data_IF_014789667310
#
_entry.id   IF_014789667310
#
_cell.length_a   1.000
_cell.length_b   1.000
_cell.length_c   1.000
_cell.angle_alpha   90.00
_cell.angle_beta   90.00
_cell.angle_gamma   90.00
#
_symmetry.space_group_name_H-M   'P 1'
#
loop_
_entity.id
_entity.type
_entity.pdbx_description
1 polymer ?
#
# COMPACT_ATOMS: atom_id res chain seq x y z
N UNK A 1 -5.50 -2.47 23.41
CA UNK A 1 -5.63 -1.08 23.10
C UNK A 1 -5.30 -1.30 21.59
N UNK A 2 -5.66 -0.32 20.72
CA UNK A 2 -5.56 -0.27 19.38
C UNK A 2 -4.11 0.53 19.10
N UNK A 3 -3.27 0.44 18.24
CA UNK A 3 -1.58 0.33 17.88
C UNK A 3 -1.97 2.00 17.33
N UNK A 4 -2.76 2.56 16.39
CA UNK A 4 -3.01 3.67 15.82
C UNK A 4 -4.51 4.16 16.56
N UNK A 5 -4.00 6.10 16.10
CA UNK A 5 -6.08 6.62 16.08
C UNK A 5 -6.85 5.52 15.34
N UNK A 6 -7.88 5.39 15.66
CA UNK A 6 -9.25 4.88 15.53
C UNK A 6 -9.86 6.00 13.71
N UNK A 7 -9.79 5.68 13.12
CA UNK A 7 -10.39 6.56 11.90
C UNK A 7 -11.80 6.01 11.61
N UNK A 8 -12.90 6.78 12.29
CA UNK A 8 -14.22 6.41 12.32
C UNK A 8 -15.23 6.95 11.82
N UNK A 9 -15.14 8.18 11.17
CA UNK A 9 -15.90 9.27 10.66
C UNK A 9 -14.79 9.86 8.87
N UNK A 10 -15.15 9.57 8.30
CA UNK A 10 -14.52 9.63 7.02
C UNK A 10 -15.07 10.50 6.57
N UNK A 11 -16.23 11.39 6.75
CA UNK A 11 -16.88 12.71 6.35
C UNK A 11 -15.91 13.99 6.00
N UNK A 12 -15.40 14.99 5.42
CA UNK A 12 -14.37 15.92 4.84
C UNK A 12 -13.27 15.64 5.35
N UNK A 13 -12.57 13.97 5.58
CA UNK A 13 -11.73 13.64 5.80
C UNK A 13 -11.14 13.35 4.13
N UNK A 14 -9.42 14.51 4.46
CA UNK A 14 -9.14 14.47 3.27
C UNK A 14 -7.78 13.36 3.00
N UNK A 15 -8.26 12.34 2.15
CA UNK A 15 -7.51 11.53 1.86
C UNK A 15 -6.86 11.32 0.60
N UNK A 16 -5.35 10.91 0.24
CA UNK A 16 -4.63 11.15 -1.12
C UNK A 16 -4.23 9.37 -0.79
N UNK A 17 -4.35 8.80 -2.22
CA UNK A 17 -3.79 7.53 -2.76
C UNK A 17 -3.47 7.94 -3.72
N UNK A 18 -1.76 7.31 -3.37
CA UNK A 18 -0.97 6.71 -4.47
C UNK A 18 -0.97 5.95 -5.09
N UNK A 19 -0.90 5.49 -6.73
CA UNK A 19 -1.43 4.25 -6.97
C UNK A 19 -2.81 3.65 -7.30
N UNK A 20 -3.82 4.66 -7.29
CA UNK A 20 -4.91 4.28 -7.38
C UNK A 20 -5.57 4.71 -8.92
N UNK A 21 -5.30 4.24 -9.83
CA UNK A 21 -5.74 4.21 -11.54
C UNK A 21 -6.63 2.60 -11.51
N UNK A 22 -6.03 1.50 -10.63
CA UNK A 22 -7.07 0.56 -10.74
C UNK A 22 -6.83 -0.25 -9.36
N UNK A 23 -7.68 -1.70 -9.18
CA UNK A 23 -6.95 -2.59 -8.22
C UNK A 23 -7.74 -2.02 -7.12
N UNK A 24 -6.69 -2.65 -6.08
CA UNK A 24 -6.96 -2.40 -4.15
C UNK A 24 -7.11 -0.61 -4.37
N UNK A 25 -6.28 0.21 -4.63
CA UNK A 25 -6.17 1.97 -4.52
C UNK A 25 -7.23 2.29 -4.84
N UNK A 26 -7.94 1.85 -6.54
CA UNK A 26 -8.70 2.72 -7.19
C UNK A 26 -10.17 1.90 -6.61
N UNK A 27 -10.26 0.68 -6.15
CA UNK A 27 -11.58 0.58 -4.99
C UNK A 27 -11.72 0.55 -3.53
N UNK A 28 -10.74 1.24 -2.87
CA UNK A 28 -10.44 1.79 -1.60
C UNK A 28 -10.80 3.63 -1.61
N UNK A 29 -10.28 3.95 -3.09
CA UNK A 29 -10.41 5.61 -3.11
C UNK A 29 -12.28 5.47 -3.51
N UNK A 30 -12.53 4.49 -4.52
CA UNK A 30 -14.34 4.66 -4.22
C UNK A 30 -14.94 4.67 -3.62
N UNK A 31 -14.52 3.42 -2.16
CA UNK A 31 -15.01 2.70 -1.02
C UNK A 31 -15.23 4.86 0.17
N UNK A 32 -13.74 5.11 0.02
CA UNK A 32 -13.73 6.19 0.75
C UNK A 32 -14.60 7.49 0.55
N UNK A 33 -14.57 7.44 -0.81
CA UNK A 33 -15.24 8.88 -1.61
C UNK A 33 -16.85 8.45 -0.91
N UNK A 34 -17.18 7.05 -0.97
CA UNK A 34 -18.74 6.52 -0.78
C UNK A 34 -19.01 6.65 0.93
N UNK A 35 -18.05 7.54 1.61
CA UNK A 35 -18.41 7.52 2.99
C UNK A 35 -18.14 8.86 3.42
N UNK A 36 -18.04 10.10 1.85
CA UNK A 36 -17.76 11.02 2.63
C UNK A 36 -16.29 11.54 2.49
N UNK A 37 -15.74 11.10 2.42
CA UNK A 37 -14.30 11.58 2.42
C UNK A 37 -13.99 12.29 0.96
N UNK A 38 -13.33 13.57 0.99
CA UNK A 38 -12.50 14.17 0.09
C UNK A 38 -11.31 13.27 -0.62
N UNK A 39 -11.45 13.01 -1.26
CA UNK A 39 -10.50 11.69 -1.97
C UNK A 39 -9.78 12.23 -3.66
N UNK A 40 -8.18 11.97 -3.16
CA UNK A 40 -7.54 12.64 -4.49
C UNK A 40 -6.49 10.72 -4.77
N UNK A 41 -6.91 10.70 -5.92
CA UNK A 41 -6.00 9.66 -6.51
C UNK A 41 -5.45 10.09 -7.44
N UNK A 42 -3.95 8.92 -7.18
CA UNK A 42 -2.72 9.60 -8.14
C UNK A 42 -2.68 8.68 -8.92
N UNK A 43 -1.84 8.55 -10.04
CA UNK A 43 -1.19 7.91 -11.07
C UNK A 43 -0.45 8.10 -12.34
N UNK A 44 0.92 7.26 -13.03
CA UNK A 44 0.56 8.23 -14.30
C UNK A 44 0.02 8.03 -15.04
N UNK A 45 -1.31 7.64 -15.40
CA UNK A 45 -2.25 7.16 -16.63
C UNK A 45 -3.56 8.25 -16.21
N UNK A 46 -3.09 9.67 -16.67
CA UNK A 46 -4.03 10.37 -16.57
C UNK A 46 -5.61 10.18 -16.95
N UNK A 47 -5.84 9.39 -18.15
CA UNK A 47 -6.70 8.36 -19.15
C UNK A 47 -8.00 8.08 -17.92
N UNK A 48 -7.08 6.85 -17.14
CA UNK A 48 -7.40 6.20 -15.44
C UNK A 48 -7.94 7.35 -14.54
N UNK A 49 -7.21 7.93 -14.23
CA UNK A 49 -7.46 9.07 -13.56
C UNK A 49 -8.95 10.02 -13.61
N UNK A 50 -9.20 10.63 -14.71
CA UNK A 50 -10.46 10.94 -15.35
C UNK A 50 -11.30 10.30 -15.35
N UNK A 51 -11.23 8.97 -15.57
CA UNK A 51 -12.55 7.66 -15.30
C UNK A 51 -12.70 7.41 -13.93
N UNK A 52 -11.99 7.99 -13.01
CA UNK A 52 -12.39 7.42 -11.41
C UNK A 52 -13.03 9.06 -11.14
N UNK A 53 -12.49 10.63 -11.47
CA UNK A 53 -13.33 11.61 -11.40
C UNK A 53 -14.85 12.03 -12.18
N UNK A 54 -14.79 11.40 -13.09
CA UNK A 54 -15.96 11.30 -13.97
C UNK A 54 -17.58 10.68 -12.63
N UNK A 55 -16.57 9.41 -12.50
CA UNK A 55 -17.52 8.58 -11.22
C UNK A 55 -17.50 8.28 -10.78
N UNK A 56 -17.02 9.89 -9.50
CA UNK A 56 -16.82 9.92 -8.37
C UNK A 56 -17.15 11.56 -7.90
N UNK A 57 -17.87 12.43 -8.49
CA UNK A 57 -17.88 13.80 -8.40
C UNK A 57 -17.50 14.39 -7.02
N UNK A 58 -16.46 15.78 -7.03
CA UNK A 58 -15.97 15.96 -6.03
C UNK A 58 -14.83 15.40 -5.30
N UNK A 59 -14.42 14.01 -6.40
CA UNK A 59 -13.24 13.90 -6.13
C UNK A 59 -11.87 14.48 -6.93
N UNK A 60 -10.49 14.21 -6.90
CA UNK A 60 -9.86 14.78 -7.78
C UNK A 60 -8.45 14.20 -8.14
N UNK A 61 -8.08 14.53 -9.16
CA UNK A 61 -7.07 13.39 -9.44
C UNK A 61 -5.30 14.65 -10.07
N UNK A 62 -4.66 13.39 -9.63
CA UNK A 62 -3.29 14.14 -9.89
C UNK A 62 -1.87 13.25 -10.81
N UNK A 63 -1.87 13.55 -11.79
CA UNK A 63 -0.87 12.97 -12.63
C UNK A 63 0.44 13.02 -12.07
N UNK A 64 1.86 11.70 -11.59
CA UNK A 64 2.25 11.94 -11.38
C UNK A 64 3.04 10.40 -11.31
N UNK A 65 4.52 10.30 -11.30
CA UNK A 65 5.12 9.62 -11.52
C UNK A 65 6.25 8.84 -10.28
N UNK A 66 5.74 8.34 -9.63
CA UNK A 66 6.70 7.69 -7.68
C UNK A 66 8.32 7.44 -8.39
N UNK A 67 8.55 7.23 -9.19
CA UNK A 67 9.90 6.95 -9.05
C UNK A 67 10.90 8.15 -9.21
N UNK A 68 9.75 9.66 -9.83
CA UNK A 68 9.91 10.93 -9.88
C UNK A 68 10.13 11.56 -8.36
N UNK A 69 11.31 12.08 -7.66
CA UNK A 69 11.18 12.58 -6.39
C UNK A 69 10.65 14.06 -6.99
N UNK A 70 10.36 14.55 -7.77
CA UNK A 70 9.64 16.49 -7.54
C UNK A 70 8.54 16.02 -7.75
N UNK A 71 7.99 14.73 -8.82
CA UNK A 71 6.85 14.79 -9.04
C UNK A 71 5.58 14.44 -8.02
N UNK A 72 6.20 13.76 -6.37
CA UNK A 72 5.87 13.54 -5.61
C UNK A 72 5.83 15.01 -5.08
N UNK A 73 6.83 15.97 -4.63
CA UNK A 73 7.33 16.90 -4.24
C UNK A 73 5.58 18.05 -4.48
N UNK A 74 5.76 18.04 -5.90
CA UNK A 74 5.01 19.19 -6.83
C UNK A 74 3.56 18.52 -6.29
N UNK A 75 3.18 17.76 -6.67
CA UNK A 75 2.02 16.65 -5.86
C UNK A 75 0.96 16.74 -4.74
N UNK A 76 2.19 16.57 -3.78
CA UNK A 76 1.92 17.10 -2.28
C UNK A 76 1.37 18.83 -1.70
N UNK A 77 2.54 19.27 -2.87
CA UNK A 77 2.60 20.76 -2.40
C UNK A 77 1.07 21.41 -3.03
N UNK A 78 0.32 20.82 -4.12
CA UNK A 78 -0.91 21.18 -5.11
C UNK A 78 -1.56 20.41 -3.57
N UNK A 79 -1.98 19.35 -3.24
CA UNK A 79 -3.01 18.80 -2.10
C UNK A 79 -3.29 20.00 -0.69
N UNK A 80 -1.57 19.92 -0.66
CA UNK A 80 -1.75 21.24 0.69
C UNK A 80 -2.24 22.69 -0.07
N UNK A 81 -1.86 23.36 -0.89
CA UNK A 81 -2.58 24.21 -1.56
C UNK A 81 -3.67 24.43 -1.38
N UNK A 82 -4.69 23.52 -1.82
CA UNK A 82 -6.19 23.30 -1.88
C UNK A 82 -6.53 22.71 -0.81
N UNK A 83 -6.38 21.91 0.45
CA UNK A 83 -7.12 21.76 1.48
C UNK A 83 -6.44 21.75 2.22
N UNK A 84 -5.46 22.03 2.94
CA UNK A 84 -4.26 22.64 4.10
C UNK A 84 -3.95 21.94 4.88
N UNK A 85 -3.97 20.18 4.11
CA UNK A 85 -3.95 19.03 5.35
C UNK A 85 -3.89 17.77 4.05
N UNK A 86 -3.60 16.57 5.24
CA UNK A 86 -3.71 15.08 4.10
C UNK A 86 -4.12 14.12 5.73
N UNK A 87 -5.41 14.50 5.60
CA UNK A 87 -5.35 13.30 7.03
C UNK A 87 -5.28 11.84 6.97
N UNK A 88 -5.29 11.53 5.75
CA UNK A 88 -4.57 9.78 5.49
C UNK A 88 -4.13 9.95 4.11
N UNK A 89 -2.62 9.61 4.26
CA UNK A 89 -2.12 9.08 2.65
C UNK A 89 -1.64 7.43 2.45
N UNK A 90 -2.09 6.97 1.72
CA UNK A 90 -1.85 5.82 1.25
C UNK A 90 -0.89 5.13 -0.15
N UNK A 91 0.24 4.69 0.50
CA UNK A 91 0.99 4.56 -0.85
C UNK A 91 0.47 3.01 -1.41
N UNK A 92 0.05 2.56 -2.43
CA UNK A 92 -0.73 1.72 -3.14
C UNK A 92 -0.14 1.78 -4.73
N UNK A 93 1.02 2.21 -5.06
CA UNK A 93 1.71 2.29 -5.76
C UNK A 93 2.85 0.95 -6.14
N UNK A 94 2.87 -0.02 -7.28
CA UNK A 94 3.59 -1.20 -6.91
C UNK A 94 3.39 -2.10 -8.09
N UNK A 95 4.39 -2.54 -8.88
CA UNK A 95 4.37 -3.47 -10.32
C UNK A 95 5.18 -4.75 -9.45
N UNK A 96 4.61 -5.94 -10.53
CA UNK A 96 5.00 -7.10 -10.17
C UNK A 96 5.21 -7.83 -11.47
N UNK A 97 6.78 -8.28 -11.28
CA UNK A 97 6.72 -9.32 -12.34
C UNK A 97 7.14 -10.73 -12.24
N UNK A 98 6.81 -11.84 -12.51
CA UNK A 98 7.13 -12.96 -11.61
C UNK A 98 8.94 -13.09 -12.55
N UNK A 99 10.09 -13.63 -11.30
CA UNK A 99 11.51 -13.77 -11.93
C UNK A 99 11.75 -14.85 -11.14
N UNK A 100 12.72 -15.52 -11.96
CA UNK A 100 13.63 -16.87 -11.17
C UNK A 100 14.98 -16.53 -10.86
N UNK A 101 15.95 -16.84 -10.15
CA UNK A 101 17.30 -16.59 -10.14
C UNK A 101 17.85 -17.41 -11.30
N UNK A 102 17.46 -18.21 -11.81
CA UNK A 102 17.61 -18.73 -13.32
C UNK A 102 17.48 -18.32 -14.77
N UNK A 103 16.40 -17.28 -14.61
CA UNK A 103 16.16 -16.46 -15.44
C UNK A 103 16.36 -14.80 -15.05
N UNK A 104 16.99 -14.57 -13.79
CA UNK A 104 17.45 -13.28 -13.93
C UNK A 104 17.64 -11.81 -14.86
N UNK A 105 16.94 -10.67 -14.46
CA UNK A 105 17.10 -9.76 -15.21
C UNK A 105 17.08 -8.27 -14.22
N UNK A 106 18.35 -7.81 -14.43
CA UNK A 106 18.42 -6.82 -13.37
C UNK A 106 17.69 -5.46 -13.79
N UNK A 107 17.44 -4.90 -14.92
CA UNK A 107 16.76 -3.60 -15.44
C UNK A 107 15.15 -4.01 -14.34
N UNK A 108 14.62 -4.95 -14.45
CA UNK A 108 13.39 -5.53 -14.56
C UNK A 108 13.31 -5.50 -12.49
N UNK A 109 14.29 -6.40 -11.91
CA UNK A 109 14.73 -6.04 -10.76
C UNK A 109 14.64 -4.52 -10.18
N UNK A 110 15.82 -3.86 -10.43
CA UNK A 110 15.77 -2.33 -10.50
C UNK A 110 14.69 -1.62 -10.31
N UNK A 111 13.46 -1.90 -11.59
CA UNK A 111 11.99 -1.26 -12.02
C UNK A 111 11.34 -1.51 -10.99
N UNK A 112 11.67 -2.46 -10.20
CA UNK A 112 10.26 -2.92 -9.19
C UNK A 112 11.08 -2.72 -7.86
N UNK A 113 12.21 -2.09 -7.24
CA UNK A 113 12.83 -1.84 -6.65
C UNK A 113 12.60 -0.29 -6.54
N UNK A 114 12.41 0.85 -7.59
CA UNK A 114 12.14 2.01 -7.80
C UNK A 114 11.05 2.32 -7.73
N UNK A 115 9.90 1.78 -7.92
CA UNK A 115 8.53 1.84 -7.92
C UNK A 115 8.20 1.07 -6.46
N UNK A 116 8.45 0.31 -5.99
CA UNK A 116 7.96 -0.26 -5.08
C UNK A 116 8.37 0.30 -3.88
N UNK A 117 9.18 0.42 -3.57
CA UNK A 117 10.25 0.92 -2.90
C UNK A 117 11.08 2.54 -2.42
N UNK A 118 11.55 3.02 -3.51
CA UNK A 118 12.09 3.89 -3.77
C UNK A 118 10.93 4.81 -3.68
N UNK A 119 10.12 4.79 -5.00
CA UNK A 119 8.65 5.42 -5.01
C UNK A 119 8.12 5.47 -3.47
N UNK A 120 8.16 5.08 -2.30
CA UNK A 120 7.57 5.36 -1.14
C UNK A 120 8.58 6.50 -0.08
N UNK A 121 10.06 5.84 -0.40
CA UNK A 121 10.92 6.95 0.02
C UNK A 121 10.66 8.54 -0.27
N UNK A 122 9.88 8.61 -2.00
CA UNK A 122 9.42 9.72 -2.55
C UNK A 122 8.66 10.82 -1.84
N UNK A 123 7.46 9.28 -1.77
CA UNK A 123 6.54 9.80 -1.19
C UNK A 123 6.80 10.54 0.58
N UNK A 124 7.31 9.83 1.30
CA UNK A 124 7.83 9.97 2.74
C UNK A 124 8.40 11.32 2.90
N UNK A 125 9.31 11.77 1.58
CA UNK A 125 10.13 12.98 1.55
C UNK A 125 9.36 14.02 1.25
N UNK A 126 8.29 13.87 1.05
CA UNK A 126 6.79 14.79 0.16
C UNK A 126 5.98 15.28 1.34
N UNK A 127 5.73 14.61 2.30
CA UNK A 127 4.71 14.81 3.25
C UNK A 127 4.77 14.47 4.35
N UNK A 128 6.41 13.85 4.58
CA UNK A 128 6.00 13.84 6.61
C UNK A 128 6.31 14.64 7.44
N UNK A 129 6.90 15.81 6.51
CA UNK A 129 7.13 16.96 7.18
C UNK A 129 5.92 17.83 7.45
N UNK A 130 4.91 17.95 6.64
CA UNK A 130 3.44 18.49 6.76
C UNK A 130 2.60 17.13 8.32
N UNK A 131 2.90 16.05 7.75
CA UNK A 131 2.63 15.00 8.39
C UNK A 131 2.35 15.14 10.64
N UNK A 132 3.55 15.78 10.18
CA UNK A 132 4.29 16.03 11.81
C UNK A 132 3.89 17.00 12.11
N UNK A 133 3.73 18.25 11.37
CA UNK A 133 3.32 19.45 11.56
C UNK A 133 1.56 19.27 11.90
N UNK A 134 0.42 18.78 11.64
CA UNK A 134 -0.29 18.11 11.48
C UNK A 134 -0.74 17.32 13.07
N UNK A 135 0.25 16.59 13.64
CA UNK A 135 0.12 15.83 14.43
C UNK A 135 0.48 16.71 15.51
N UNK A 136 1.20 17.50 15.27
CA UNK A 136 1.73 18.68 16.89
C UNK A 136 0.83 19.92 16.78
N UNK A 137 -0.02 19.79 15.89
CA UNK A 137 -0.91 20.70 15.68
C UNK A 137 -2.19 20.44 16.43
N UNK A 138 -2.83 18.73 16.76
CA UNK A 138 -3.77 17.74 17.33
C UNK A 138 -4.67 17.83 15.94
N UNK A 139 -4.09 17.79 14.91
CA UNK A 139 -4.59 17.37 13.76
C UNK A 139 -5.10 16.00 13.08
N UNK A 140 -5.84 15.03 12.58
CA UNK A 140 -5.46 14.04 12.20
C UNK A 140 -4.08 13.96 10.98
N UNK A 141 -3.65 12.74 11.27
CA UNK A 141 -1.90 12.94 10.59
C UNK A 141 -1.49 11.55 10.18
N UNK A 142 -2.06 10.55 9.35
CA UNK A 142 -1.84 8.60 9.19
C UNK A 142 -1.20 8.57 7.88
N UNK A 143 -0.34 7.85 7.78
CA UNK A 143 0.34 7.44 6.55
C UNK A 143 -0.07 5.78 6.79
N UNK A 144 -0.39 5.33 5.53
CA UNK A 144 -0.64 3.63 5.29
C UNK A 144 0.33 3.35 4.14
N UNK A 145 1.14 2.06 3.96
CA UNK A 145 2.27 1.77 3.27
C UNK A 145 1.40 0.41 2.93
N UNK A 146 1.08 -0.23 1.15
CA UNK A 146 0.74 -1.65 0.83
C UNK A 146 1.76 -2.16 0.33
N UNK A 147 2.10 -2.91 1.71
CA UNK A 147 2.95 -4.46 1.22
C UNK A 147 2.14 -5.54 0.44
N UNK A 148 2.97 -6.69 1.04
CA UNK A 148 2.05 -7.96 0.63
C UNK A 148 2.80 -8.96 1.81
N UNK A 149 2.44 -9.98 1.57
CA UNK A 149 2.42 -10.92 2.48
C UNK A 149 3.65 -12.03 2.01
N UNK A 150 4.25 -11.60 0.42
CA UNK A 150 5.03 -11.49 -0.36
C UNK A 150 6.57 -11.50 0.64
N UNK A 151 6.43 -10.20 1.20
CA UNK A 151 7.55 -9.40 1.54
C UNK A 151 7.75 -10.45 3.12
N UNK A 152 6.84 -11.26 3.62
CA UNK A 152 6.75 -11.62 5.30
C UNK A 152 8.60 -12.99 4.92
N UNK A 153 8.49 -13.65 4.34
CA UNK A 153 9.67 -14.20 3.50
C UNK A 153 9.46 -14.79 2.43
N UNK A 154 10.64 -15.34 1.30
CA UNK A 154 11.31 -15.55 0.60
C UNK A 154 10.36 -16.31 -0.13
N UNK A 155 9.72 -15.87 -1.55
CA UNK A 155 8.53 -16.94 -1.93
C UNK A 155 9.55 -17.36 -3.38
N UNK A 156 9.02 -18.27 -4.40
CA UNK A 156 9.60 -18.62 -5.28
C UNK A 156 8.50 -17.56 -6.74
N UNK A 157 9.59 -17.27 -7.40
CA UNK A 157 9.30 -16.06 -8.36
C UNK A 157 9.13 -15.02 -8.20
N UNK A 158 9.23 -14.19 -6.70
CA UNK A 158 9.12 -13.37 -6.06
C UNK A 158 10.56 -12.46 -6.28
N UNK A 159 11.48 -12.78 -7.25
CA UNK A 159 12.84 -12.55 -6.88
C UNK A 159 13.23 -10.78 -6.84
N UNK A 160 12.65 -9.93 -7.62
CA UNK A 160 12.62 -8.82 -7.69
C UNK A 160 11.43 -7.78 -7.06
N UNK A 161 10.37 -8.88 -6.52
CA UNK A 161 9.11 -8.06 -5.82
C UNK A 161 9.39 -8.65 -4.09
N UNK A 162 9.69 -9.73 -3.89
CA UNK A 162 9.61 -9.98 -2.29
C UNK A 162 10.63 -9.14 -1.63
N UNK A 163 11.81 -8.89 -1.42
CA UNK A 163 12.46 -7.95 -1.52
C UNK A 163 12.22 -6.44 -0.98
N UNK A 164 11.63 -5.94 -1.97
CA UNK A 164 10.89 -4.85 -2.21
C UNK A 164 9.78 -4.31 -0.95
N UNK A 165 8.67 -5.79 -1.01
CA UNK A 165 7.81 -5.71 0.05
C UNK A 165 8.17 -5.99 1.62
N UNK A 166 9.04 -6.82 1.50
CA UNK A 166 10.07 -6.75 2.66
C UNK A 166 10.55 -5.65 3.13
N UNK A 167 11.45 -4.51 2.62
CA UNK A 167 11.60 -3.37 3.05
C UNK A 167 10.15 -2.74 3.79
N UNK A 168 9.46 -2.36 2.43
CA UNK A 168 8.04 -1.55 2.93
C UNK A 168 7.57 -2.56 4.43
N UNK A 169 7.64 -3.67 4.90
CA UNK A 169 7.11 -4.40 5.94
C UNK A 169 8.37 -3.41 7.53
N UNK A 170 9.48 -3.45 6.76
CA UNK A 170 10.54 -2.99 7.74
C UNK A 170 10.81 -2.03 8.16
N UNK A 171 10.30 -0.60 6.95
CA UNK A 171 10.40 0.60 6.55
C UNK A 171 8.62 1.47 8.03
N UNK A 172 7.82 0.69 7.61
CA UNK A 172 6.40 0.94 8.46
C UNK A 172 6.79 0.36 10.05
N UNK A 173 7.35 -0.77 10.30
CA UNK A 173 7.70 -0.83 11.93
C UNK A 173 8.86 0.27 12.16
N UNK A 174 9.35 0.51 11.28
CA UNK A 174 10.69 1.73 11.88
C UNK A 174 9.65 2.83 11.94
N UNK A 175 8.46 3.36 10.79
CA UNK A 175 8.04 4.38 11.31
C UNK A 175 7.13 4.38 11.96
N UNK A 176 6.70 3.51 12.59
CA UNK A 176 5.57 3.56 13.56
C UNK A 176 6.39 3.23 14.91
N UNK A 177 7.51 2.85 15.19
CA UNK A 177 8.44 3.11 16.21
C UNK A 177 9.09 4.82 16.42
N UNK A 178 9.24 5.28 15.45
CA UNK A 178 9.89 6.83 15.27
C UNK A 178 8.55 8.37 15.62
N UNK A 179 7.13 6.96 14.75
CA UNK A 179 6.57 8.49 14.47
C UNK A 179 4.98 8.47 15.77
N UNK A 180 5.00 7.15 16.25
CA UNK A 180 3.82 6.70 16.96
C UNK A 180 3.66 7.83 18.59
N UNK A 181 4.71 8.25 18.95
CA UNK A 181 5.32 9.12 20.25
C UNK A 181 4.49 10.80 19.55
N UNK A 182 4.87 10.96 18.70
CA UNK A 182 4.59 12.24 17.24
C UNK A 182 3.25 12.12 17.63
N UNK A 183 2.43 11.34 17.39
CA UNK A 183 0.87 11.60 17.12
C UNK A 183 0.75 11.11 15.61
N UNK A 184 1.78 10.70 14.75
CA UNK A 184 1.47 10.04 13.72
C UNK A 184 1.01 8.60 13.39
N UNK A 185 0.07 8.62 12.70
CA UNK A 185 -0.45 7.14 12.58
C UNK A 185 0.41 6.31 11.37
N UNK A 186 0.36 5.35 11.60
CA UNK A 186 1.14 4.36 10.91
C UNK A 186 0.50 3.22 10.65
N UNK A 187 0.09 2.65 9.27
CA UNK A 187 -0.04 1.15 9.05
C UNK A 187 0.24 0.45 7.73
N UNK A 188 0.25 -0.30 8.11
CA UNK A 188 0.83 -1.63 7.01
C UNK A 188 -0.08 -1.98 6.48
N UNK A 189 -0.55 -2.35 5.09
CA UNK A 189 -1.16 -2.99 4.72
C UNK A 189 -0.67 -4.30 4.28
N UNK A 190 -1.12 -5.61 4.23
CA UNK A 190 -0.20 -7.20 3.75
C UNK A 190 -1.55 -7.89 2.86
N UNK A 191 -1.46 -7.63 1.78
CA UNK A 191 -2.70 -8.77 0.99
C UNK A 191 -2.20 -9.97 0.51
N UNK A 192 -2.79 -10.53 1.20
CA UNK A 192 -2.96 -12.10 -0.45
C UNK A 192 -3.54 -11.78 -1.42
N UNK A 193 -3.64 -12.92 -2.22
CA UNK A 193 -4.12 -12.68 -3.38
C UNK A 193 -5.47 -11.61 -3.97
N UNK A 194 -5.61 -10.55 -4.42
CA UNK A 194 -6.42 -9.99 -4.50
C UNK A 194 -6.22 -9.66 -6.34
N UNK A 195 -7.46 -9.98 -6.67
CA UNK A 195 -7.86 -9.61 -7.82
C UNK A 195 -7.77 -8.45 -8.45
N UNK A 196 -6.55 -8.47 -9.54
CA UNK A 196 -6.15 -7.08 -9.98
C UNK A 196 -5.13 -7.52 -11.22
N UNK A 197 -5.24 -6.18 -12.02
CA UNK A 197 -4.03 -6.20 -13.02
C UNK A 197 -2.43 -6.87 -12.86
N UNK A 198 -2.32 -6.67 -11.65
CA UNK A 198 -1.28 -6.99 -11.20
C UNK A 198 -1.11 -8.44 -11.13
N UNK A 199 -2.12 -8.84 -10.54
CA UNK A 199 -1.98 -10.46 -10.06
C UNK A 199 -2.72 -11.39 -11.33
N UNK A 200 -3.21 -10.73 -12.77
CA UNK A 200 -3.48 -11.68 -13.94
C UNK A 200 -2.72 -12.17 -14.38
N UNK A 201 -1.18 -11.83 -13.87
CA UNK A 201 0.16 -11.94 -14.37
C UNK A 201 0.02 -14.16 -14.03
N UNK A 202 -0.33 -13.86 -13.41
CA UNK A 202 -0.04 -15.52 -12.57
C UNK A 202 -0.62 -16.59 -13.64
N UNK A 203 0.28 -17.37 -13.66
CA UNK A 203 -0.30 -18.67 -13.81
C UNK A 203 -0.66 -19.51 -13.22
N UNK A 204 -0.77 -19.42 -12.25
CA UNK A 204 -1.24 -20.64 -11.52
C UNK A 204 -2.09 -20.35 -10.23
N UNK A 205 -2.98 -21.20 -9.68
CA UNK A 205 -3.71 -20.98 -9.00
C UNK A 205 -3.72 -20.24 -7.64
N UNK A 206 -3.96 -19.21 -7.80
CA UNK A 206 -3.91 -18.02 -6.30
C UNK A 206 -4.88 -18.32 -5.17
N UNK A 207 -4.43 -19.21 -4.27
CA UNK A 207 -5.28 -19.84 -3.01
C UNK A 207 -6.08 -18.41 -2.14
N UNK A 208 -7.07 -18.52 -2.25
CA UNK A 208 -7.90 -17.61 -0.99
C UNK A 208 -7.85 -16.43 -1.70
N UNK A 209 -8.21 -15.88 -3.24
CA UNK A 209 -7.93 -15.04 -4.23
C UNK A 209 -9.66 -14.19 -3.55
N UNK A 210 -9.53 -12.80 -3.37
CA UNK A 210 -10.45 -12.42 -3.14
C UNK A 210 -10.26 -11.28 -3.92
N UNK A 211 -11.83 -10.55 -4.20
CA UNK A 211 -12.07 -8.88 -5.20
C UNK A 211 -11.24 -8.21 -4.31
N UNK A 212 -10.98 -6.73 -5.46
CA UNK A 212 -10.49 -5.30 -4.99
C UNK A 212 -11.58 -4.91 -4.34
N UNK A 213 -12.66 -4.56 -4.15
CA UNK A 213 -14.06 -3.71 -3.55
C UNK A 213 -13.63 -4.68 -1.86
N UNK A 214 -13.58 -6.21 -1.78
CA UNK A 214 -13.47 -6.87 -0.38
C UNK A 214 -11.76 -6.14 0.51
N UNK A 215 -10.90 -6.51 -0.50
CA UNK A 215 -9.45 -5.70 -0.49
C UNK A 215 -9.74 -4.07 0.45
N UNK A 216 -10.42 -3.20 -0.14
CA UNK A 216 -10.69 -2.17 0.32
C UNK A 216 -11.73 -2.13 1.66
N UNK A 217 -13.10 -3.19 1.28
CA UNK A 217 -13.44 -2.78 3.23
C UNK A 217 -12.64 -3.68 4.01
N UNK A 218 -11.50 -4.35 3.76
CA UNK A 218 -10.73 -5.08 4.64
C UNK A 218 -9.54 -3.76 5.62
N UNK A 219 -9.19 -3.17 4.26
CA UNK A 219 -8.42 -1.64 4.43
C UNK A 219 -8.58 -0.88 5.32
N UNK A 220 -10.10 0.00 4.95
CA UNK A 220 -10.84 0.97 5.60
C UNK A 220 -11.54 -0.08 7.12
N UNK A 221 -11.87 -1.15 7.18
CA UNK A 221 -12.35 -1.46 8.52
C UNK A 221 -10.93 -1.85 9.30
N UNK A 222 -9.67 -1.86 8.92
CA UNK A 222 -8.61 -1.92 9.16
C UNK A 222 -7.99 -0.19 10.53
N UNK A 223 -8.20 0.42 9.11
CA UNK A 223 -7.64 1.90 10.04
C UNK A 223 -9.65 2.55 10.86
N UNK A 224 -10.51 1.99 10.71
CA UNK A 224 -11.38 2.12 11.17
C UNK A 224 -11.35 1.78 12.55
N UNK A 225 -10.23 0.33 13.05
CA UNK A 225 -10.22 -0.48 14.28
C UNK A 225 -8.64 0.18 14.67
N UNK A 226 -7.77 1.04 14.00
CA UNK A 226 -6.55 1.37 14.91
C UNK A 226 -5.88 0.40 14.86
N UNK A 227 -5.83 -0.74 13.65
CA UNK A 227 -4.73 -1.92 13.49
C UNK A 227 -3.75 -1.15 12.70
N UNK A 228 -2.20 -1.32 13.30
CA UNK A 228 -0.88 -1.36 12.46
C UNK A 228 -1.02 -2.16 11.35
N UNK A 229 -0.36 -3.88 11.36
CA UNK A 229 -1.06 -4.52 10.37
C UNK A 229 -2.52 -5.03 10.11
N UNK A 230 -2.63 -4.35 9.26
CA UNK A 230 -4.01 -4.80 8.21
C UNK A 230 -3.66 -5.32 7.10
N UNK A 231 -3.73 -7.07 7.27
CA UNK A 231 -4.36 -7.99 6.60
C UNK A 231 -5.08 -8.93 6.55
N UNK A 232 -5.32 -9.61 4.81
CA UNK A 232 -6.22 -10.22 4.36
C UNK A 232 -5.87 -11.04 3.09
N UNK A 233 -6.86 -12.02 2.86
CA UNK A 233 -7.09 -12.74 3.96
C UNK A 233 -6.98 -13.01 5.09
N UNK A 234 -7.56 -12.88 6.49
CA UNK A 234 -7.08 -13.49 8.07
C UNK A 234 -6.58 -14.80 8.15
N UNK A 235 -7.27 -15.83 7.27
CA UNK A 235 -6.65 -17.08 7.38
C UNK A 235 -5.96 -17.41 6.47
N UNK A 236 -6.04 -17.26 4.92
CA UNK A 236 -4.33 -17.73 4.42
C UNK A 236 -3.32 -16.91 5.22
N UNK A 237 -3.59 -15.18 5.18
CA UNK A 237 -2.40 -14.70 5.86
C UNK A 237 -1.59 -14.80 6.91
N UNK A 238 -2.97 -15.38 8.01
CA UNK A 238 -2.11 -15.66 9.39
C UNK A 238 -1.11 -16.97 9.48
N UNK A 239 -1.65 -18.59 8.34
CA UNK A 239 -1.25 -19.32 8.19
C UNK A 239 0.22 -19.12 7.64
N UNK A 240 1.09 -17.92 6.40
CA UNK A 240 1.88 -17.44 5.80
C UNK A 240 2.56 -16.78 7.01
N UNK A 241 1.91 -15.91 7.95
CA UNK A 241 2.76 -15.34 8.71
C UNK A 241 3.17 -16.45 10.16
N UNK A 242 2.52 -17.06 10.45
CA UNK A 242 3.08 -18.37 11.11
C UNK A 242 4.42 -18.68 10.47
N UNK A 243 4.11 -19.81 8.84
CA UNK A 243 5.57 -19.97 8.39
C UNK A 243 6.48 -19.65 8.26
N UNK A 244 6.55 -18.06 8.24
CA UNK A 244 7.60 -17.18 8.61
C UNK A 244 8.43 -17.23 9.88
N UNK A 245 7.77 -17.83 10.97
CA UNK A 245 8.22 -18.37 11.90
C UNK A 245 8.99 -19.48 12.55
N UNK A 246 8.57 -20.30 11.32
CA UNK A 246 9.62 -21.61 10.99
C UNK A 246 10.92 -21.80 10.84
N UNK A 247 11.72 -22.84 11.64
CA UNK A 247 12.69 -22.66 10.95
C UNK A 247 13.13 -22.75 9.36
N UNK A 248 14.37 -22.32 8.67
CA UNK A 248 14.57 -22.68 7.46
C UNK A 248 14.29 -24.11 6.65
N UNK A 249 14.83 -25.12 7.59
CA UNK A 249 14.84 -26.38 7.39
C UNK A 249 13.04 -26.63 6.82
N UNK A 250 12.26 -26.35 7.75
CA UNK A 250 10.94 -26.83 7.69
C UNK A 250 10.29 -25.64 6.66
N UNK A 251 10.54 -24.37 6.58
CA UNK A 251 10.29 -23.78 5.42
C UNK A 251 10.54 -23.90 4.37
N UNK A 252 11.51 -24.52 3.74
CA UNK A 252 11.90 -24.48 2.02
C UNK A 252 11.07 -25.53 1.43
N UNK A 253 11.44 -26.85 2.63
CA UNK A 253 10.85 -28.15 2.39
C UNK A 253 9.02 -28.09 2.26
N UNK A 254 8.56 -26.95 3.32
CA UNK A 254 6.76 -26.67 3.16
C UNK A 254 6.75 -26.26 1.45
N UNK A 255 7.79 -25.45 1.18
CA UNK A 255 7.31 -24.35 -0.05
C UNK A 255 7.91 -25.17 -1.03
N UNK A 256 8.82 -26.23 -1.33
CA UNK A 256 9.10 -27.12 -2.39
C UNK A 256 7.82 -27.95 -2.73
N UNK A 257 7.49 -28.51 -1.38
CA UNK A 257 6.26 -29.19 -1.50
C UNK A 257 5.09 -28.56 -2.41
N UNK A 258 4.62 -27.38 -1.90
CA UNK A 258 3.35 -26.93 -2.27
C UNK A 258 3.90 -25.90 -3.55
N UNK A 259 4.13 -25.97 -4.09
CA UNK A 259 4.55 -25.26 -5.25
C UNK A 259 5.61 -26.24 -6.54
N UNK A 260 5.78 -27.42 -5.85
CA UNK A 260 6.67 -27.87 -7.10
C UNK A 260 7.46 -28.17 -7.33
N UNK A 261 8.41 -27.18 -6.22
CA UNK A 261 9.81 -27.06 -7.46
C UNK A 261 11.23 -28.08 -6.32
#
# INVERSE_FOLDING_TARGET
MPLNPRITDWSGRVVWLVGASTGIGRATASLLHARGATVIVSARTASALDGFVRAHPGSEALTLDVAERQSLADAAAEVLARHGRIDLVVYCAGVFKPMRATAFDLDEALRQLQINYVGALNLLAAVLPQLLQQASAGQPAHLSLVSSVTGYRGLPTALGYGPTKAALINLAETLYLDLHAQGVGVSLVNPGYVDTPATAQNDYQMPALIGADEAAKQMVGGWERGEFEIHFPKRFTRALKLASLIGDRLYFAGVHRVTGL
#
